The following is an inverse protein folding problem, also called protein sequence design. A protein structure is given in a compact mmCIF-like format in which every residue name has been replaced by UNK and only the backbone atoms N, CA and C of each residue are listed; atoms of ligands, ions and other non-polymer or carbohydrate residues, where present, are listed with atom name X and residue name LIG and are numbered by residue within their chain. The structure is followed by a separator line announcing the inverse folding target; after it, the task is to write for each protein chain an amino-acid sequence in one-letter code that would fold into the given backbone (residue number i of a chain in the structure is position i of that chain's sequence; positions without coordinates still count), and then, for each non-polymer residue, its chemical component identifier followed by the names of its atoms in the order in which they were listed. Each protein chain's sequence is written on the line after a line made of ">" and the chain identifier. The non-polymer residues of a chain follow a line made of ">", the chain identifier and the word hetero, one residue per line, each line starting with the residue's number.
data_IF_305984972450
#
_entry.id   IF_305984972450
#
_cell.length_a   1.000
_cell.length_b   1.000
_cell.length_c   1.000
_cell.angle_alpha   90.00
_cell.angle_beta   90.00
_cell.angle_gamma   90.00
#
_symmetry.space_group_name_H-M   'P 1'
#
loop_
_entity.id
_entity.type
_entity.pdbx_description
1 polymer ?
#
# COMPACT_ATOMS: atom_id res chain seq x y z
N UNK A 1 -23.71 -39.08 35.46
CA UNK A 1 -24.50 -37.36 35.12
C UNK A 1 -24.10 -36.63 34.65
N UNK A 2 -22.53 -36.09 35.57
CA UNK A 2 -21.60 -35.36 35.29
C UNK A 2 -21.68 -34.59 34.01
N UNK A 3 -20.95 -36.19 33.37
CA UNK A 3 -20.87 -35.81 32.04
C UNK A 3 -21.27 -35.34 31.21
N UNK A 4 -22.96 -35.55 31.05
CA UNK A 4 -23.84 -35.37 29.96
C UNK A 4 -24.51 -33.73 29.80
N UNK A 5 -23.98 -33.46 31.41
CA UNK A 5 -24.20 -31.57 31.70
C UNK A 5 -23.18 -31.03 31.02
N UNK A 6 -21.82 -31.45 31.18
CA UNK A 6 -20.41 -30.96 30.70
C UNK A 6 -20.70 -30.97 28.85
N UNK A 7 -20.86 -31.86 28.66
CA UNK A 7 -21.10 -32.03 26.92
C UNK A 7 -22.24 -31.30 26.31
N UNK A 8 -23.54 -31.25 27.11
CA UNK A 8 -24.49 -30.20 26.85
C UNK A 8 -24.19 -28.46 26.71
N UNK A 9 -23.29 -27.86 27.76
CA UNK A 9 -23.14 -26.68 28.07
C UNK A 9 -21.14 -26.69 26.90
N UNK A 10 -20.90 -27.57 26.38
CA UNK A 10 -19.51 -27.33 25.73
C UNK A 10 -20.73 -27.26 24.57
N UNK A 11 -21.65 -28.15 23.42
CA UNK A 11 -22.11 -27.81 22.45
C UNK A 11 -22.95 -26.43 22.50
N UNK A 12 -23.92 -26.11 23.79
CA UNK A 12 -24.06 -24.30 23.68
C UNK A 12 -22.97 -23.53 23.14
N UNK A 13 -22.05 -23.68 24.00
CA UNK A 13 -20.43 -22.38 24.15
C UNK A 13 -20.07 -22.99 22.50
N UNK A 14 -20.15 -24.09 21.61
CA UNK A 14 -20.06 -24.03 20.59
C UNK A 14 -20.48 -23.46 19.78
N UNK A 15 -21.91 -23.54 19.84
CA UNK A 15 -23.00 -23.20 18.90
C UNK A 15 -23.22 -21.58 18.78
N UNK A 16 -23.00 -21.09 20.09
CA UNK A 16 -23.05 -19.58 19.99
C UNK A 16 -22.05 -19.09 19.92
N UNK A 17 -20.35 -19.45 20.03
CA UNK A 17 -18.89 -19.24 19.19
C UNK A 17 -18.84 -19.19 17.64
N UNK A 18 -19.85 -20.19 16.97
CA UNK A 18 -19.60 -20.17 15.91
C UNK A 18 -20.73 -19.61 14.97
N UNK A 19 -21.98 -19.28 15.67
CA UNK A 19 -23.08 -18.07 15.97
C UNK A 19 -22.12 -16.66 15.45
N UNK A 20 -21.24 -16.19 16.20
CA UNK A 20 -20.14 -15.19 16.41
C UNK A 20 -19.31 -15.10 15.27
N UNK A 21 -18.56 -16.32 15.03
CA UNK A 21 -17.94 -16.64 13.94
C UNK A 21 -18.42 -16.57 12.29
N UNK A 22 -19.73 -16.60 12.19
CA UNK A 22 -20.28 -16.59 10.71
C UNK A 22 -21.12 -15.62 10.47
N UNK A 23 -21.44 -14.45 11.62
CA UNK A 23 -21.57 -13.26 11.86
C UNK A 23 -20.36 -12.26 11.37
N UNK A 24 -19.41 -12.42 12.40
CA UNK A 24 -18.11 -11.55 11.91
C UNK A 24 -17.90 -11.72 10.36
N UNK A 25 -17.75 -13.15 10.05
CA UNK A 25 -17.39 -13.83 8.93
C UNK A 25 -18.05 -12.86 7.84
N UNK A 26 -19.43 -12.92 7.70
CA UNK A 26 -20.57 -12.04 6.79
C UNK A 26 -19.91 -10.88 6.52
N UNK A 27 -19.87 -9.78 8.13
CA UNK A 27 -19.30 -8.02 8.03
C UNK A 27 -17.94 -8.05 7.79
N UNK A 28 -16.99 -9.17 7.79
CA UNK A 28 -15.98 -9.04 7.16
C UNK A 28 -16.12 -9.60 5.73
N UNK A 29 -16.53 -10.33 5.11
CA UNK A 29 -17.07 -10.32 3.90
C UNK A 29 -17.41 -9.07 2.90
N UNK A 30 -18.66 -8.97 3.27
CA UNK A 30 -19.17 -7.39 2.85
C UNK A 30 -18.26 -6.30 3.12
N UNK A 31 -17.43 -6.12 4.30
CA UNK A 31 -16.11 -5.14 3.65
C UNK A 31 -15.21 -5.17 3.31
N UNK A 32 -14.61 -6.55 2.76
CA UNK A 32 -13.76 -6.81 1.87
C UNK A 32 -14.84 -6.22 0.40
N UNK A 33 -15.77 -6.88 0.36
CA UNK A 33 -16.58 -6.19 -0.96
C UNK A 33 -16.81 -5.34 -1.08
N UNK A 34 -16.70 -4.17 -0.49
CA UNK A 34 -16.72 -2.61 -0.21
C UNK A 34 -15.51 -2.13 -0.55
N UNK A 35 -14.69 -2.88 -0.37
CA UNK A 35 -13.13 -1.96 -0.68
C UNK A 35 -12.73 -2.66 -2.32
N UNK A 36 -13.24 -3.77 -3.12
CA UNK A 36 -13.06 -4.00 -4.18
C UNK A 36 -12.75 -2.70 -5.17
N UNK A 37 -13.64 -1.55 -5.12
CA UNK A 37 -13.13 -0.64 -6.39
C UNK A 37 -11.71 0.12 -6.06
N UNK A 38 -11.41 -0.21 -4.79
CA UNK A 38 -9.77 0.60 -4.30
C UNK A 38 -8.76 -0.75 -3.99
N UNK A 39 -9.38 -1.56 -4.53
CA UNK A 39 -7.82 -3.11 -4.15
C UNK A 39 -6.72 -2.96 -5.07
N UNK A 40 -6.58 -2.47 -6.18
CA UNK A 40 -5.47 -2.35 -7.14
C UNK A 40 -4.44 -1.59 -6.93
N UNK A 41 -5.17 -0.56 -5.86
CA UNK A 41 -4.13 0.46 -5.36
C UNK A 41 -3.83 0.05 -4.10
N UNK A 42 -4.33 -0.36 -3.40
CA UNK A 42 -4.03 -1.10 -2.40
C UNK A 42 -2.94 -2.51 -2.33
N UNK A 43 -3.30 -2.99 -2.77
CA UNK A 43 -2.35 -4.21 -3.73
C UNK A 43 -1.10 -3.54 -4.19
N UNK A 44 -0.78 -2.38 -4.73
CA UNK A 44 0.20 -1.87 -5.23
C UNK A 44 1.03 -0.75 -4.23
N UNK A 45 0.40 -0.36 -3.46
CA UNK A 45 1.21 -0.11 -2.08
C UNK A 45 1.70 -0.84 -0.73
N UNK A 46 1.00 -2.47 -0.81
CA UNK A 46 1.30 -3.48 -0.06
C UNK A 46 2.50 -4.22 -0.66
N UNK A 47 2.54 -4.40 -2.14
CA UNK A 47 3.77 -4.92 -2.56
C UNK A 47 5.05 -3.92 -2.44
N UNK A 48 4.90 -2.56 -2.74
CA UNK A 48 6.07 -2.16 -2.33
C UNK A 48 6.59 -1.79 -1.07
N UNK A 49 5.94 -1.13 -0.28
CA UNK A 49 5.95 -1.77 1.05
C UNK A 49 6.85 -2.98 1.74
N UNK A 50 6.02 -4.07 1.19
CA UNK A 50 6.96 -5.23 1.35
C UNK A 50 8.05 -5.71 0.49
N UNK A 51 8.59 -4.98 -0.57
CA UNK A 51 9.86 -4.40 -1.19
C UNK A 51 10.54 -3.37 -0.58
N UNK A 52 9.78 -2.66 0.42
CA UNK A 52 10.80 -1.37 0.91
C UNK A 52 11.48 -1.90 2.42
N UNK A 53 10.41 -2.74 3.11
CA UNK A 53 11.18 -3.72 4.20
C UNK A 53 12.16 -4.88 3.43
N UNK A 54 11.99 -5.43 2.83
CA UNK A 54 12.83 -6.59 2.30
C UNK A 54 14.21 -5.74 1.64
N UNK A 55 14.43 -4.84 0.98
CA UNK A 55 15.58 -3.57 0.63
C UNK A 55 15.79 -2.79 1.60
N UNK A 56 15.43 -2.68 2.47
CA UNK A 56 15.47 -2.00 3.65
C UNK A 56 16.42 -2.53 4.71
N UNK A 57 15.79 -3.93 5.16
CA UNK A 57 16.64 -5.31 5.91
C UNK A 57 18.11 -5.72 5.13
N UNK A 58 17.68 -5.79 3.97
CA UNK A 58 18.70 -5.61 3.04
C UNK A 58 19.98 -5.28 2.86
N UNK A 59 19.61 -3.31 3.10
CA UNK A 59 20.38 -2.32 2.88
C UNK A 59 21.33 -2.48 4.40
N UNK A 60 20.32 -2.20 5.44
CA UNK A 60 21.00 -2.48 6.72
C UNK A 60 22.38 -3.54 6.58
N UNK A 61 21.71 -4.79 6.45
CA UNK A 61 23.17 -5.89 6.52
C UNK A 61 24.00 -5.46 5.60
N UNK A 62 23.88 -4.96 4.28
CA UNK A 62 25.16 -4.89 3.94
C UNK A 62 25.40 -3.72 4.52
N UNK A 63 25.44 -2.15 4.47
CA UNK A 63 26.05 -1.62 5.40
C UNK A 63 26.19 -2.03 6.96
N UNK A 64 26.17 -3.26 7.45
CA UNK A 64 26.63 -3.32 8.88
C UNK A 64 25.69 -2.89 9.75
N UNK A 65 24.72 -1.48 9.24
CA UNK A 65 23.88 -0.86 10.68
C UNK A 65 22.82 -1.52 11.26
N UNK A 66 22.62 -1.63 12.13
CA UNK A 66 21.78 -2.12 13.41
C UNK A 66 20.47 -1.68 12.97
N UNK A 67 19.58 -3.29 12.22
CA UNK A 67 17.76 -3.70 12.25
C UNK A 67 17.66 -3.43 13.83
N UNK A 68 17.08 -1.99 14.01
CA UNK A 68 15.82 -1.75 15.12
C UNK A 68 14.88 -2.12 14.95
N UNK A 69 13.79 -2.76 16.01
CA UNK A 69 12.74 -2.24 16.55
C UNK A 69 12.48 -1.30 16.16
N UNK A 70 12.68 -0.23 16.10
CA UNK A 70 12.01 1.11 15.47
C UNK A 70 11.63 1.27 14.15
N UNK A 71 13.16 0.81 13.71
CA UNK A 71 12.35 0.68 12.00
C UNK A 71 11.14 0.00 11.75
N UNK A 72 11.24 -0.99 11.91
CA UNK A 72 10.14 -2.34 11.72
C UNK A 72 8.93 -1.81 12.36
N UNK A 73 8.94 -1.16 13.14
CA UNK A 73 7.69 -0.58 14.10
C UNK A 73 7.07 0.80 12.71
N UNK A 74 8.30 1.62 12.53
CA UNK A 74 8.20 2.60 11.17
C UNK A 74 6.94 1.92 9.83
N UNK A 75 7.92 0.84 9.29
CA UNK A 75 7.33 -0.60 8.51
C UNK A 75 5.74 -0.52 8.64
N UNK A 76 5.01 -0.53 9.63
CA UNK A 76 4.08 -1.14 10.23
C UNK A 76 2.92 -0.18 10.47
N UNK A 77 3.44 0.82 10.99
CA UNK A 77 2.77 2.21 11.04
C UNK A 77 2.28 2.67 9.60
N UNK A 78 3.37 2.51 8.46
CA UNK A 78 3.18 2.67 6.88
C UNK A 78 1.96 1.74 6.42
N UNK A 79 2.42 0.78 6.58
CA UNK A 79 0.80 -0.39 6.44
C UNK A 79 -0.38 0.17 6.81
N UNK A 80 -0.37 0.50 8.11
CA UNK A 80 -2.04 1.01 8.70
C UNK A 80 -1.97 2.56 8.41
N UNK A 81 -1.37 2.91 8.08
CA UNK A 81 -1.56 4.60 8.17
C UNK A 81 -1.77 5.31 6.60
N UNK A 82 -1.14 3.85 5.93
CA UNK A 82 -1.77 4.05 4.19
C UNK A 82 -2.24 3.81 3.78
N UNK A 83 -2.97 2.54 4.77
CA UNK A 83 -4.70 1.65 4.25
C UNK A 83 -5.42 3.08 5.05
N UNK A 84 -4.92 3.53 5.86
CA UNK A 84 -6.59 4.55 6.61
C UNK A 84 -6.27 5.79 5.25
N UNK A 85 -5.19 6.20 4.81
CA UNK A 85 -5.42 7.03 4.38
C UNK A 85 -5.85 7.23 2.80
N UNK A 86 -6.12 6.14 2.05
CA UNK A 86 -6.56 5.69 1.13
C UNK A 86 -8.19 5.52 1.19
N UNK A 87 -8.42 4.99 2.59
CA UNK A 87 -9.43 4.82 2.95
C UNK A 87 -10.58 5.91 3.23
N UNK A 88 -9.96 6.86 3.74
CA UNK A 88 -10.54 8.24 4.03
C UNK A 88 -10.99 9.04 2.56
N UNK A 89 -9.93 8.99 1.49
CA UNK A 89 -9.89 9.42 0.02
C UNK A 89 -10.75 8.64 -0.08
N UNK A 90 -10.52 7.35 -0.36
CA UNK A 90 -12.14 6.46 -1.52
C UNK A 90 -13.63 6.69 -0.44
N UNK A 91 -13.95 6.99 0.75
CA UNK A 91 -15.04 7.64 1.56
C UNK A 91 -15.70 9.11 1.12
N UNK A 92 -14.39 9.84 0.54
CA UNK A 92 -14.66 11.16 0.07
C UNK A 92 -15.25 11.17 -1.74
N UNK A 93 -14.69 10.32 -1.83
CA UNK A 93 -15.13 9.85 -3.22
C UNK A 93 -16.24 9.28 -3.31
N UNK A 94 -16.95 8.31 -2.64
CA UNK A 94 -17.95 7.68 -2.95
C UNK A 94 -18.89 8.64 -2.51
N UNK A 95 -18.90 9.77 -1.56
CA UNK A 95 -19.48 10.63 -1.08
C UNK A 95 -19.82 11.76 -1.96
N UNK A 96 -19.15 12.86 -2.24
CA UNK A 96 -18.57 13.68 -3.23
C UNK A 96 -18.94 13.63 -4.90
N UNK A 97 -18.74 12.28 -5.11
CA UNK A 97 -17.90 12.60 -6.77
C UNK A 97 -18.81 10.71 -7.39
N UNK A 98 -17.90 9.76 -7.28
CA UNK A 98 -18.46 8.45 -7.81
C UNK A 98 -17.56 7.47 -7.39
N UNK A 99 -18.03 6.44 -6.52
CA UNK A 99 -17.46 4.92 -6.51
C UNK A 99 -16.47 4.58 -8.11
N UNK A 100 -16.65 4.72 -8.80
CA UNK A 100 -16.33 4.26 -10.51
C UNK A 100 -14.83 5.14 -10.66
N UNK A 101 -14.82 6.13 -10.09
CA UNK A 101 -13.87 7.34 -10.60
C UNK A 101 -12.64 7.09 -9.41
N UNK A 102 -12.73 7.37 -8.77
CA UNK A 102 -11.62 7.05 -7.83
C UNK A 102 -10.99 8.38 -7.57
N UNK A 103 -11.13 9.65 -7.93
CA UNK A 103 -10.31 10.63 -8.02
C UNK A 103 -9.08 10.87 -6.99
N UNK A 104 -10.04 10.82 -5.84
CA UNK A 104 -9.20 11.50 -4.62
C UNK A 104 -8.32 9.90 -3.99
N UNK A 105 -9.02 8.77 -4.03
CA UNK A 105 -8.31 7.58 -3.77
C UNK A 105 -6.79 7.19 -4.72
N UNK A 106 -6.89 7.47 -6.30
CA UNK A 106 -5.85 7.61 -7.08
C UNK A 106 -4.86 8.95 -6.96
N UNK A 107 -5.18 9.72 -6.46
CA UNK A 107 -4.33 11.04 -6.34
C UNK A 107 -3.63 10.51 -4.86
N UNK A 108 -4.54 10.27 -3.44
CA UNK A 108 -3.71 9.66 -2.08
C UNK A 108 -2.95 8.31 -2.42
N UNK A 109 -3.40 7.53 -3.03
CA UNK A 109 -2.68 6.76 -3.25
C UNK A 109 -1.58 6.36 -3.96
N UNK A 110 -1.47 7.39 -5.58
CA UNK A 110 -0.50 7.19 -6.52
C UNK A 110 0.39 8.20 -5.79
N UNK A 111 0.55 9.31 -4.98
CA UNK A 111 1.20 9.87 -3.87
C UNK A 111 2.13 8.90 -3.15
N UNK A 112 1.46 7.98 -1.92
CA UNK A 112 1.60 7.40 -1.68
C UNK A 112 3.06 6.50 -2.42
N UNK A 113 2.12 5.63 -3.69
CA UNK A 113 3.14 4.90 -4.57
C UNK A 113 4.33 5.00 -5.16
N UNK A 114 4.60 6.61 -5.10
CA UNK A 114 5.94 7.38 -5.04
C UNK A 114 6.49 7.90 -4.35
N UNK A 115 6.30 8.09 -2.96
CA UNK A 115 7.37 7.98 -1.57
C UNK A 115 7.30 6.72 -1.33
N UNK A 116 6.71 5.59 -1.66
CA UNK A 116 7.42 4.03 -1.05
C UNK A 116 8.31 3.71 -2.58
N UNK A 117 7.69 3.83 -3.69
CA UNK A 117 8.95 3.87 -4.89
C UNK A 117 10.12 4.43 -5.05
N UNK A 118 10.10 5.70 -4.41
CA UNK A 118 11.56 6.41 -4.16
C UNK A 118 12.33 5.59 -2.99
N UNK A 119 11.52 5.42 -2.27
CA UNK A 119 12.56 4.64 -0.91
C UNK A 119 13.09 3.57 -1.17
N UNK A 120 12.12 2.43 -2.25
CA UNK A 120 13.18 1.44 -2.27
C UNK A 120 14.19 2.20 -3.39
N UNK A 121 14.31 2.85 -4.55
CA UNK A 121 15.38 3.44 -5.54
C UNK A 121 16.44 3.47 -4.49
N UNK A 122 16.48 4.18 -3.61
CA UNK A 122 17.02 4.54 -2.65
C UNK A 122 17.91 3.15 -2.06
N UNK A 123 16.87 2.50 -1.67
CA UNK A 123 17.87 1.19 -0.40
C UNK A 123 18.37 0.45 -1.51
N UNK A 124 18.02 0.26 -3.15
CA UNK A 124 18.63 -0.16 -4.13
C UNK A 124 19.84 0.33 -4.00
N UNK A 125 19.65 1.36 -4.89
CA UNK A 125 20.88 2.44 -5.22
C UNK A 125 22.11 2.22 -4.01
N UNK A 126 21.89 2.27 -2.76
CA UNK A 126 22.63 2.33 -1.52
C UNK A 126 23.45 0.67 -1.39
N UNK A 127 22.48 -0.41 -2.04
CA UNK A 127 22.78 -1.91 -2.03
C UNK A 127 23.90 -2.04 -3.18
N UNK A 128 23.40 -1.25 -4.37
CA UNK A 128 23.74 -1.76 -5.73
C UNK A 128 25.18 -0.85 -5.88
N UNK A 129 25.33 0.16 -5.15
CA UNK A 129 26.59 1.41 -5.02
C UNK A 129 26.17 2.41 -6.69
N UNK A 130 24.94 2.03 -7.12
CA UNK A 130 25.11 3.14 -8.00
C UNK A 130 24.04 4.29 -7.96
N UNK A 131 24.23 5.58 -8.01
CA UNK A 131 22.54 6.70 -8.31
C UNK A 131 21.61 5.79 -8.71
N UNK A 132 20.79 5.40 -8.58
CA UNK A 132 19.50 4.62 -9.75
C UNK A 132 18.54 6.15 -9.69
N UNK A 133 18.43 6.92 -8.32
CA UNK A 133 17.79 7.69 -8.11
C UNK A 133 17.99 9.16 -9.45
N UNK A 134 19.52 9.50 -9.15
CA UNK A 134 19.98 10.51 -10.18
C UNK A 134 19.39 9.92 -11.44
N UNK A 135 20.02 8.70 -11.87
CA UNK A 135 20.03 8.20 -13.54
C UNK A 135 18.10 8.21 -13.64
N UNK A 136 17.05 8.07 -12.99
CA UNK A 136 16.06 8.12 -13.15
C UNK A 136 15.88 9.53 -13.44
N UNK A 137 16.25 10.58 -12.22
CA UNK A 137 15.94 12.39 -13.09
C UNK A 137 16.48 12.59 -14.35
N UNK A 138 17.76 12.18 -14.41
CA UNK A 138 18.23 13.01 -15.56
C UNK A 138 17.58 12.59 -17.12
N UNK A 139 16.96 11.11 -16.30
CA UNK A 139 16.39 10.49 -17.87
C UNK A 139 15.04 11.09 -18.12
N UNK A 140 14.28 11.58 -16.89
CA UNK A 140 13.22 11.60 -16.56
C UNK A 140 12.93 13.22 -17.02
N UNK A 141 14.05 13.75 -16.99
CA UNK A 141 14.48 15.28 -17.78
C UNK A 141 14.11 16.00 -18.33
N UNK A 142 15.61 14.86 -19.42
CA UNK A 142 16.11 14.33 -21.18
C UNK A 142 14.44 14.23 -21.94
N UNK A 143 13.77 13.50 -21.26
CA UNK A 143 12.86 13.36 -22.03
C UNK A 143 11.50 14.29 -21.73
N UNK A 144 11.57 15.08 -20.79
CA UNK A 144 10.34 16.54 -20.85
C UNK A 144 11.12 17.25 -21.79
N UNK A 145 12.96 17.62 -21.39
CA UNK A 145 13.10 18.70 -22.50
C UNK A 145 12.90 18.45 -24.22
N UNK A 146 13.53 16.99 -24.11
CA UNK A 146 13.18 16.50 -25.85
C UNK A 146 11.69 16.95 -26.24
N UNK A 147 10.53 16.92 -25.04
CA UNK A 147 9.44 17.22 -25.63
C UNK A 147 8.84 18.98 -25.32
N UNK A 148 9.47 19.24 -24.77
CA UNK A 148 8.84 20.91 -24.90
C UNK A 148 10.38 21.35 -26.18
N UNK A 149 11.02 21.07 -26.58
CA UNK A 149 12.01 21.10 -27.84
C UNK A 149 10.98 20.95 -29.21
N UNK A 150 10.58 19.65 -28.96
CA UNK A 150 9.82 19.25 -30.06
C UNK A 150 8.02 20.67 -30.28
N UNK A 151 7.79 20.53 -29.22
CA UNK A 151 6.80 21.30 -29.35
C UNK A 151 6.58 22.95 -29.40
N UNK A 152 7.91 23.24 -29.72
CA UNK A 152 8.66 24.64 -30.34
C UNK A 152 9.13 24.71 -31.79
N UNK A 153 10.04 23.24 -31.77
CA UNK A 153 9.88 23.16 -33.36
C UNK A 153 9.20 23.85 -34.23
N UNK A 154 7.91 23.05 -33.98
CA UNK A 154 6.35 22.65 -34.59
C UNK A 154 6.26 24.34 -34.81
N UNK A 155 5.68 25.41 -33.50
CA UNK A 155 5.42 26.10 -34.01
C UNK A 155 6.06 27.28 -34.61
N UNK A 156 7.37 27.12 -35.16
CA UNK A 156 8.43 28.19 -36.13
C UNK A 156 8.24 27.70 -37.39
N UNK A 157 7.84 26.92 -38.02
CA UNK A 157 7.51 26.27 -39.51
C UNK A 157 6.41 26.46 -39.53
N UNK A 158 4.92 27.02 -38.94
CA UNK A 158 3.95 27.27 -39.10
C UNK A 158 3.47 28.77 -38.87
#
# INVERSE_FOLDING_TARGET
>A
MKTLTTKYKMNYLTNFLNGLWSFAGKYAMLFLVFLTPVHPLLYTIYILLVCDLITGITKAVKIKEAVTSKRMRDSVIKFVFYSIAVFIAFQVDITLFSATALYLARLVGGYIILIEFQSNIENISTITGIDLWVMIKDKVMSFFDSKLKESKGDKTNA
#
